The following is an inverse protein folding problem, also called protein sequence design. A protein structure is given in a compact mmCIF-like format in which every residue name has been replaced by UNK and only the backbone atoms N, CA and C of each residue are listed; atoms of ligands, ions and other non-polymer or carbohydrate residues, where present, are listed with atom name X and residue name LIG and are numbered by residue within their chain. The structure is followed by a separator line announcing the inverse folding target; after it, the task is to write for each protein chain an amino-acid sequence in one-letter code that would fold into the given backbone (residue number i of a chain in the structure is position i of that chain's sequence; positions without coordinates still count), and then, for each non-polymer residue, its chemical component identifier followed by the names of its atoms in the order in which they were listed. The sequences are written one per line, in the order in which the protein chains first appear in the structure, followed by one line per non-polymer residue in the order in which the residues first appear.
data_IF_152503453592
#
_entry.id   IF_152503453592
#
_cell.length_a   1.000
_cell.length_b   1.000
_cell.length_c   1.000
_cell.angle_alpha   90.00
_cell.angle_beta   90.00
_cell.angle_gamma   90.00
#
_symmetry.space_group_name_H-M   'P 1'
#
loop_
_entity.id
_entity.type
_entity.pdbx_description
1 polymer ?
#
# COMPACT_ATOMS: atom_id res chain seq x y z
N UNK A 1 44.23 15.62 22.49
CA UNK A 1 43.55 14.68 21.35
C UNK A 1 42.91 13.58 22.86
N UNK A 2 41.79 13.66 22.71
CA UNK A 2 40.90 12.94 24.34
C UNK A 2 41.70 11.34 23.81
N UNK A 3 42.19 10.81 24.86
CA UNK A 3 42.68 9.76 25.56
C UNK A 3 41.38 8.54 25.06
N UNK A 4 42.08 7.41 24.62
CA UNK A 4 41.61 6.03 24.40
C UNK A 4 40.20 5.38 25.54
N UNK A 5 40.39 6.26 26.50
CA UNK A 5 40.04 6.12 27.91
C UNK A 5 38.73 6.92 27.88
N UNK A 6 38.21 7.81 27.21
CA UNK A 6 37.91 8.88 26.81
C UNK A 6 36.76 8.63 25.88
N UNK A 7 37.35 8.00 24.99
CA UNK A 7 36.63 7.62 23.70
C UNK A 7 35.34 6.27 24.14
N UNK A 8 36.49 5.39 25.11
CA UNK A 8 35.66 3.96 25.43
C UNK A 8 34.43 4.89 26.47
N UNK A 9 34.50 5.40 27.23
CA UNK A 9 33.48 5.77 28.63
C UNK A 9 32.55 6.75 27.47
N UNK A 10 32.55 7.07 26.21
CA UNK A 10 31.92 7.86 25.41
C UNK A 10 31.14 6.75 24.95
N UNK A 11 31.57 5.53 24.12
CA UNK A 11 30.90 5.01 23.40
C UNK A 11 29.69 3.73 24.53
N UNK A 12 30.13 3.49 25.75
CA UNK A 12 29.11 3.08 26.78
C UNK A 12 28.65 3.75 27.11
N UNK A 13 28.33 5.10 27.41
CA UNK A 13 27.61 6.14 27.36
C UNK A 13 26.07 6.33 26.28
N UNK A 14 27.12 5.91 25.39
CA UNK A 14 26.27 6.46 23.93
C UNK A 14 25.15 5.05 24.17
N UNK A 15 25.94 3.94 24.07
CA UNK A 15 25.44 2.50 23.85
C UNK A 15 24.47 2.53 25.27
N UNK A 16 24.56 2.55 26.50
CA UNK A 16 23.75 3.00 27.46
C UNK A 16 22.46 3.90 27.13
N UNK A 17 22.68 4.82 26.69
CA UNK A 17 21.85 5.42 26.47
C UNK A 17 20.60 5.27 25.27
N UNK A 18 21.00 4.73 24.09
CA UNK A 18 20.68 4.08 22.74
C UNK A 18 19.67 2.53 23.88
N UNK A 19 20.42 1.99 24.51
CA UNK A 19 19.38 0.66 25.19
C UNK A 19 18.64 1.29 26.25
N UNK A 20 18.82 2.51 27.07
CA UNK A 20 17.50 3.24 27.51
C UNK A 20 16.56 3.42 27.09
N UNK A 21 16.74 4.22 25.92
CA UNK A 21 15.75 4.77 24.69
C UNK A 21 15.33 3.29 23.97
N UNK A 22 15.51 2.93 23.53
CA UNK A 22 14.87 1.40 22.75
C UNK A 22 14.29 0.67 24.15
N UNK A 23 14.29 0.64 25.39
CA UNK A 23 13.88 -0.08 26.69
C UNK A 23 13.09 0.54 26.83
N UNK A 24 12.76 1.96 27.13
CA UNK A 24 11.55 3.07 27.12
C UNK A 24 10.77 2.46 25.72
N UNK A 25 10.76 2.72 24.68
CA UNK A 25 10.02 2.52 23.52
C UNK A 25 9.25 1.06 23.38
N UNK A 26 9.97 0.10 23.96
CA UNK A 26 9.50 -1.38 24.52
C UNK A 26 8.39 -1.20 25.18
N UNK A 27 8.78 -0.86 26.28
CA UNK A 27 8.14 -1.00 27.59
C UNK A 27 6.39 0.46 27.33
N UNK A 28 7.11 1.56 26.45
CA UNK A 28 5.79 1.86 26.04
C UNK A 28 4.66 1.12 25.08
N UNK A 29 5.38 0.76 24.10
CA UNK A 29 4.92 -0.31 23.13
C UNK A 29 4.04 -1.50 23.87
N UNK A 30 4.25 -1.65 24.80
CA UNK A 30 3.48 -3.19 25.53
C UNK A 30 2.85 -2.68 26.42
N UNK A 31 3.11 -1.55 26.82
CA UNK A 31 1.98 -0.83 27.68
C UNK A 31 0.99 -0.32 26.56
N UNK A 32 0.44 0.02 25.57
CA UNK A 32 -0.46 0.35 24.34
C UNK A 32 -0.90 -0.46 23.65
N UNK A 33 0.09 -1.49 24.07
CA UNK A 33 0.08 -3.05 22.45
C UNK A 33 -1.26 -4.05 23.15
N UNK A 34 -1.60 -3.86 24.81
CA UNK A 34 -2.61 -4.82 25.35
C UNK A 34 -3.81 -4.36 25.44
N UNK A 35 -4.23 -3.02 25.18
CA UNK A 35 -5.82 -2.57 25.06
C UNK A 35 -6.52 -3.02 24.25
N UNK A 36 -7.19 -3.94 23.73
CA UNK A 36 -8.09 -4.00 22.59
C UNK A 36 -9.23 -2.82 22.88
N UNK A 37 -9.88 -2.85 21.52
CA UNK A 37 -10.72 -2.06 21.39
C UNK A 37 -12.57 -2.24 21.53
N UNK A 38 -13.31 -1.68 22.44
CA UNK A 38 -14.85 -1.76 23.08
C UNK A 38 -15.44 -1.29 21.89
N UNK A 39 -16.24 -1.99 21.29
CA UNK A 39 -17.59 -1.02 20.74
C UNK A 39 -18.55 -1.12 21.76
N UNK A 40 -19.15 -0.14 21.92
CA UNK A 40 -20.17 -0.50 23.32
C UNK A 40 -21.20 -0.73 22.38
N UNK A 41 -21.74 0.08 20.66
CA UNK A 41 -23.19 -0.18 20.47
C UNK A 41 -22.55 -0.97 18.79
N UNK A 42 -21.71 -1.91 19.02
CA UNK A 42 -21.64 -2.24 17.17
C UNK A 42 -22.96 -2.58 16.16
N UNK A 43 -23.07 -1.60 15.27
CA UNK A 43 -24.17 -1.40 13.93
C UNK A 43 -23.69 -2.97 13.59
N UNK A 44 -24.66 -3.06 12.38
CA UNK A 44 -25.38 -4.18 11.73
C UNK A 44 -24.18 -4.14 10.70
N UNK A 45 -23.10 -4.84 9.70
CA UNK A 45 -22.39 -4.93 9.11
C UNK A 45 -23.41 -4.90 7.65
N UNK A 46 -23.10 -3.72 6.89
CA UNK A 46 -23.64 -3.33 5.40
C UNK A 46 -25.02 -2.47 5.79
N UNK A 47 -25.69 -1.79 7.22
CA UNK A 47 -25.93 -0.50 7.54
C UNK A 47 -25.18 0.66 7.34
N UNK A 48 -26.00 1.69 6.93
CA UNK A 48 -25.84 3.04 7.18
C UNK A 48 -25.14 3.60 8.55
N UNK A 49 -25.49 3.27 9.29
CA UNK A 49 -24.54 4.00 10.61
C UNK A 49 -23.40 2.70 10.82
N UNK A 50 -23.04 1.67 10.08
CA UNK A 50 -21.77 0.58 10.14
C UNK A 50 -20.93 1.85 8.93
N UNK A 51 -21.74 2.15 8.12
CA UNK A 51 -20.69 3.13 6.77
C UNK A 51 -20.69 4.18 7.49
N UNK A 52 -20.97 5.38 8.40
CA UNK A 52 -20.67 6.62 9.19
C UNK A 52 -20.01 6.22 10.37
N UNK A 53 -20.14 4.90 10.50
CA UNK A 53 -18.49 4.52 12.17
C UNK A 53 -17.41 4.66 11.33
N UNK A 54 -17.34 3.75 10.22
CA UNK A 54 -16.26 3.35 9.24
C UNK A 54 -15.59 4.92 8.82
N UNK A 55 -16.60 5.34 8.31
CA UNK A 55 -15.90 7.15 7.65
C UNK A 55 -15.36 7.37 8.61
N UNK A 56 -16.07 8.07 9.94
CA UNK A 56 -15.61 8.88 10.99
C UNK A 56 -14.40 8.40 11.70
N UNK A 57 -13.90 6.76 11.63
CA UNK A 57 -12.80 6.44 12.29
C UNK A 57 -11.67 6.27 11.34
N UNK A 58 -11.53 6.04 9.99
CA UNK A 58 -10.71 5.87 9.52
C UNK A 58 -10.39 7.16 8.73
N UNK A 59 -11.30 8.23 8.78
CA UNK A 59 -11.26 9.35 7.76
C UNK A 59 -11.11 9.60 6.53
N UNK A 60 -11.50 8.47 6.05
CA UNK A 60 -11.60 8.53 4.52
C UNK A 60 -13.03 8.15 4.09
N UNK A 61 -13.18 9.09 3.02
CA UNK A 61 -14.56 9.02 2.23
C UNK A 61 -15.20 7.60 1.95
N UNK A 62 -16.05 7.40 1.98
CA UNK A 62 -17.43 6.66 1.58
C UNK A 62 -17.67 6.97 0.24
N UNK A 63 -17.00 6.96 -1.49
CA UNK A 63 -17.00 6.93 -2.75
C UNK A 63 -18.70 6.17 -3.04
N UNK A 64 -19.33 6.93 -3.62
CA UNK A 64 -20.56 6.34 -3.93
C UNK A 64 -20.12 6.08 -5.56
N UNK A 65 -20.83 5.04 -6.25
CA UNK A 65 -21.02 4.99 -7.99
C UNK A 65 -19.55 4.42 -8.18
N UNK A 66 -19.05 3.50 -7.81
CA UNK A 66 -18.06 2.38 -8.34
C UNK A 66 -18.20 1.53 -8.71
N UNK A 67 -17.48 0.85 -9.74
CA UNK A 67 -17.21 -0.55 -10.25
C UNK A 67 -16.04 -1.40 -9.61
N UNK A 68 -16.37 -1.99 -8.96
CA UNK A 68 -15.14 -3.03 -8.42
C UNK A 68 -15.08 -4.36 -9.67
N UNK A 69 -13.95 -4.59 -9.76
CA UNK A 69 -13.75 -6.08 -10.43
C UNK A 69 -12.82 -6.92 -9.34
N UNK A 70 -13.10 -8.19 -8.80
CA UNK A 70 -11.92 -8.82 -8.10
C UNK A 70 -11.31 -9.72 -9.17
N UNK A 71 -9.75 -9.35 -9.09
CA UNK A 71 -8.74 -10.06 -9.90
C UNK A 71 -8.11 -11.04 -9.03
N UNK A 72 -8.02 -11.74 -9.69
CA UNK A 72 -6.79 -13.47 -9.00
C UNK A 72 -6.63 -14.14 -9.79
N UNK A 73 -4.98 -14.06 -9.11
CA UNK A 73 -3.78 -14.55 -9.24
C UNK A 73 -3.30 -13.62 -10.79
N UNK A 74 -2.43 -13.99 -10.96
CA UNK A 74 -1.28 -13.12 -12.35
C UNK A 74 -2.17 -13.14 -13.19
N UNK A 75 -2.63 -14.47 -13.92
CA UNK A 75 -3.27 -15.04 -14.89
C UNK A 75 -4.20 -13.77 -15.14
N UNK A 76 -4.99 -12.77 -14.31
CA UNK A 76 -5.85 -12.45 -14.53
C UNK A 76 -5.49 -11.09 -13.89
N UNK A 77 -4.53 -10.85 -13.08
CA UNK A 77 -3.87 -9.49 -12.75
C UNK A 77 -3.28 -8.73 -13.73
N UNK A 78 -1.99 -9.61 -14.21
CA UNK A 78 -1.53 -8.48 -15.32
C UNK A 78 -1.78 -8.53 -16.34
N UNK A 79 -2.67 -8.98 -16.97
CA UNK A 79 -3.24 -8.95 -18.34
C UNK A 79 -4.31 -7.70 -18.17
N UNK A 80 -5.11 -7.08 -17.01
CA UNK A 80 -6.16 -6.43 -16.71
C UNK A 80 -5.23 -4.81 -16.79
N UNK A 81 -3.54 -5.01 -15.83
CA UNK A 81 -3.27 -3.47 -15.89
C UNK A 81 -2.40 -3.60 -16.71
N UNK A 82 -2.25 -4.50 -17.65
CA UNK A 82 -1.20 -4.33 -19.28
C UNK A 82 -2.58 -3.34 -19.89
N UNK A 83 -3.42 -3.98 -19.73
CA UNK A 83 -4.89 -3.65 -20.77
C UNK A 83 -4.66 -1.46 -19.89
N UNK A 84 -5.13 -1.50 -18.68
CA UNK A 84 -5.80 -0.24 -18.39
C UNK A 84 -3.98 0.45 -18.62
N UNK A 85 -2.85 0.11 -18.74
CA UNK A 85 -1.43 0.93 -19.16
C UNK A 85 -1.49 1.23 -20.88
N UNK A 86 -2.43 0.53 -21.62
CA UNK A 86 -1.96 0.20 -22.69
C UNK A 86 -3.08 1.61 -23.54
N UNK A 87 -4.07 1.33 -22.90
CA UNK A 87 -5.54 2.48 -22.86
C UNK A 87 -5.59 3.81 -22.27
N UNK A 88 -4.08 4.36 -21.67
CA UNK A 88 -4.05 4.99 -20.92
C UNK A 88 -3.61 6.63 -22.25
N UNK A 89 -4.63 7.49 -21.67
CA UNK A 89 -4.69 8.67 -22.83
C UNK A 89 -3.97 9.84 -22.10
N UNK A 90 -3.70 10.08 -20.87
CA UNK A 90 -3.78 11.16 -20.16
C UNK A 90 -2.31 11.17 -19.23
N UNK A 91 -2.39 10.22 -17.77
CA UNK A 91 -1.23 10.05 -17.09
C UNK A 91 -1.54 8.44 -16.29
N UNK A 92 -0.18 8.08 -15.87
CA UNK A 92 -0.48 6.67 -15.43
C UNK A 92 0.83 7.18 -14.01
N UNK A 93 0.16 6.83 -13.14
CA UNK A 93 0.46 6.70 -11.52
C UNK A 93 0.98 5.61 -11.12
N UNK A 94 1.81 4.78 -11.15
CA UNK A 94 2.03 3.40 -10.94
C UNK A 94 3.29 3.28 -9.55
N UNK A 95 3.19 3.00 -8.20
CA UNK A 95 4.01 3.27 -6.94
C UNK A 95 3.97 0.99 -6.68
N UNK A 96 4.66 0.28 -6.92
CA UNK A 96 5.05 -0.98 -6.10
C UNK A 96 6.42 -1.09 -5.11
N UNK A 97 6.45 -1.93 -4.18
CA UNK A 97 7.06 -2.42 -3.50
C UNK A 97 8.32 -3.72 -4.20
N UNK A 98 7.78 -4.26 -4.82
CA UNK A 98 8.58 -5.63 -5.76
C UNK A 98 8.28 -5.08 -6.93
N UNK A 99 9.59 -4.75 -7.54
CA UNK A 99 9.82 -5.26 -8.93
C UNK A 99 11.24 -5.96 -9.44
N UNK A 100 10.81 -6.99 -10.06
CA UNK A 100 12.34 -7.96 -9.95
C UNK A 100 12.38 -8.18 -11.31
N UNK A 101 12.77 -9.74 -11.26
CA UNK A 101 13.11 -9.97 -12.72
C UNK A 101 12.18 -11.26 -13.07
N UNK A 102 12.08 -11.81 -14.34
CA UNK A 102 11.00 -12.91 -14.88
C UNK A 102 10.15 -11.99 -16.18
N UNK A 103 9.47 -12.74 -16.92
CA UNK A 103 9.27 -12.37 -18.12
C UNK A 103 7.82 -11.14 -17.90
N UNK A 104 7.33 -10.78 -16.74
CA UNK A 104 6.73 -10.08 -16.62
C UNK A 104 6.99 -8.51 -16.27
N UNK A 105 8.52 -8.66 -16.14
CA UNK A 105 8.99 -7.05 -15.44
C UNK A 105 9.30 -6.45 -16.55
N UNK A 106 9.69 -7.42 -17.76
CA UNK A 106 10.03 -6.26 -19.22
C UNK A 106 8.85 -5.95 -19.68
N UNK A 107 8.06 -6.56 -19.40
CA UNK A 107 6.43 -6.04 -20.47
C UNK A 107 5.31 -5.15 -19.78
N UNK A 108 5.99 -5.42 -18.92
CA UNK A 108 5.36 -3.64 -17.52
C UNK A 108 6.16 -2.42 -18.54
N UNK A 109 7.56 -2.60 -17.73
CA UNK A 109 8.08 -1.62 -18.61
C UNK A 109 8.00 -1.44 -20.14
N UNK A 110 7.80 -2.19 -21.13
CA UNK A 110 8.05 -1.35 -22.22
C UNK A 110 6.60 -0.84 -22.35
N UNK A 111 5.23 -1.44 -21.78
CA UNK A 111 4.02 -0.63 -21.37
C UNK A 111 3.64 0.55 -20.91
N UNK A 112 5.00 0.32 -20.23
CA UNK A 112 4.83 2.10 -19.36
C UNK A 112 5.65 2.95 -20.40
N UNK A 113 6.53 2.67 -21.27
CA UNK A 113 7.68 3.45 -21.68
C UNK A 113 7.09 3.85 -23.20
N UNK A 114 5.83 2.62 -23.80
CA UNK A 114 5.71 2.95 -24.95
C UNK A 114 4.07 4.19 -24.72
N UNK A 115 3.66 4.12 -23.59
CA UNK A 115 2.49 5.00 -23.31
C UNK A 115 3.49 6.34 -22.70
N UNK A 116 4.77 6.33 -22.42
CA UNK A 116 5.45 7.72 -22.10
C UNK A 116 6.19 8.24 -24.20
N UNK A 117 6.00 7.55 -24.66
CA UNK A 117 6.61 8.39 -25.54
C UNK A 117 5.10 8.64 -26.53
N UNK A 118 4.16 8.07 -26.10
CA UNK A 118 2.94 8.55 -27.24
C UNK A 118 2.38 9.61 -25.99
N UNK A 119 3.30 10.26 -25.24
CA UNK A 119 3.29 11.47 -24.59
C UNK A 119 2.45 11.14 -23.77
N UNK A 120 1.56 10.27 -22.98
CA UNK A 120 0.79 10.19 -21.77
C UNK A 120 2.22 10.47 -20.14
N UNK A 121 1.72 10.92 -19.35
CA UNK A 121 2.51 11.36 -18.43
C UNK A 121 2.95 10.30 -17.08
N UNK A 122 3.49 9.73 -17.82
CA UNK A 122 3.93 8.58 -16.81
C UNK A 122 4.98 8.65 -15.66
N UNK A 123 4.54 8.46 -14.38
CA UNK A 123 5.24 8.88 -13.02
C UNK A 123 5.21 7.37 -12.48
N UNK A 124 6.68 6.76 -11.99
CA UNK A 124 6.69 5.14 -11.51
C UNK A 124 7.22 5.35 -10.52
N UNK A 125 6.98 5.03 -9.31
CA UNK A 125 7.58 5.20 -7.62
C UNK A 125 7.89 4.02 -7.42
N UNK A 126 9.56 3.40 -6.73
CA UNK A 126 10.07 2.28 -6.87
C UNK A 126 10.37 2.08 -5.12
N UNK A 127 10.25 1.38 -4.43
CA UNK A 127 10.85 0.78 -2.80
C UNK A 127 12.05 0.83 -3.69
N UNK A 128 12.76 1.85 -3.04
CA UNK A 128 14.47 1.73 -3.19
C UNK A 128 15.38 0.13 -2.73
N UNK A 129 14.44 -0.47 -1.86
CA UNK A 129 14.91 -2.08 -1.24
C UNK A 129 13.84 -3.15 -1.82
N UNK A 130 12.59 -2.74 -1.77
CA UNK A 130 12.02 -4.21 -2.59
C UNK A 130 11.96 -3.74 -4.33
N UNK A 131 12.35 -3.08 -4.80
CA UNK A 131 12.68 -3.36 -6.07
C UNK A 131 14.07 -2.85 -6.35
N UNK A 132 15.39 -3.10 -6.03
CA UNK A 132 16.82 -3.58 -5.43
C UNK A 132 17.00 -4.37 -6.99
N UNK A 133 16.16 -5.67 -6.76
CA UNK A 133 16.59 -6.48 -8.09
C UNK A 133 16.20 -6.00 -9.52
N UNK A 134 15.18 -4.84 -9.77
CA UNK A 134 15.23 -4.53 -11.12
C UNK A 134 16.18 -4.60 -11.60
N UNK A 135 16.00 -4.78 -12.90
CA UNK A 135 17.14 -4.56 -14.14
C UNK A 135 17.25 -3.52 -14.42
N UNK A 136 18.36 -2.58 -14.22
CA UNK A 136 18.91 -1.13 -14.71
C UNK A 136 18.51 -0.98 -16.50
N UNK A 137 18.70 -1.95 -17.25
CA UNK A 137 17.89 -1.67 -18.60
C UNK A 137 16.68 -1.24 -18.58
N UNK A 138 15.77 -1.86 -17.82
CA UNK A 138 14.54 -1.55 -17.54
C UNK A 138 14.08 -0.01 -17.01
N UNK A 139 15.06 0.08 -16.47
CA UNK A 139 15.27 1.63 -15.86
C UNK A 139 15.64 2.23 -16.51
N UNK A 140 16.48 2.64 -16.73
CA UNK A 140 16.83 3.34 -18.22
C UNK A 140 16.18 3.00 -19.60
N UNK A 141 15.33 2.07 -19.91
CA UNK A 141 14.42 2.52 -21.17
C UNK A 141 13.04 3.35 -20.30
N UNK A 142 12.77 3.17 -19.28
CA UNK A 142 11.55 4.20 -18.64
C UNK A 142 12.01 5.29 -18.84
N UNK A 143 13.08 5.44 -18.62
CA UNK A 143 13.46 7.17 -18.28
C UNK A 143 14.29 7.77 -19.55
N UNK A 144 14.46 7.14 -20.72
CA UNK A 144 14.80 7.35 -22.27
C UNK A 144 13.61 7.52 -22.75
N UNK A 145 12.11 7.07 -22.97
CA UNK A 145 11.22 7.33 -22.89
C UNK A 145 10.61 8.54 -22.54
N UNK A 146 11.09 8.80 -21.28
CA UNK A 146 10.42 10.23 -20.71
C UNK A 146 9.76 10.26 -19.64
N UNK A 147 9.48 8.58 -19.05
CA UNK A 147 9.29 8.44 -17.84
C UNK A 147 9.82 9.35 -16.51
N UNK A 148 9.03 9.20 -15.51
CA UNK A 148 9.42 9.67 -14.64
C UNK A 148 9.70 8.59 -13.63
N UNK A 149 10.86 8.27 -13.16
CA UNK A 149 11.37 7.47 -12.20
C UNK A 149 11.09 7.70 -11.30
N UNK A 150 11.09 7.70 -9.74
CA UNK A 150 11.16 7.81 -8.66
C UNK A 150 11.86 6.80 -7.56
N UNK A 151 12.35 7.15 -6.51
CA UNK A 151 13.03 5.85 -5.79
C UNK A 151 12.70 6.29 -3.86
N UNK A 152 11.91 5.28 -3.29
CA UNK A 152 10.75 5.35 -2.32
C UNK A 152 11.79 5.41 -0.82
N UNK A 153 12.82 6.40 -0.18
CA UNK A 153 13.73 6.36 0.86
C UNK A 153 14.66 5.69 0.27
N UNK A 154 15.51 5.92 -0.14
CA UNK A 154 16.66 4.68 -0.75
C UNK A 154 17.46 5.19 0.32
N UNK A 155 18.54 4.09 0.96
CA UNK A 155 19.05 3.79 2.07
C UNK A 155 20.31 4.74 1.95
N UNK A 156 20.13 5.42 3.11
CA UNK A 156 21.34 6.28 3.18
C UNK A 156 21.45 6.46 4.74
N UNK A 157 23.24 6.46 4.90
CA UNK A 157 23.25 6.18 6.61
C UNK A 157 23.02 6.82 7.32
N UNK A 158 22.61 8.30 7.37
CA UNK A 158 22.01 9.20 8.48
C UNK A 158 20.42 8.48 8.28
N UNK A 159 19.80 8.19 7.54
CA UNK A 159 18.26 7.29 7.39
C UNK A 159 18.10 6.19 7.91
N UNK A 160 18.86 5.43 8.96
CA UNK A 160 19.47 4.03 8.64
C UNK A 160 18.36 3.51 9.46
N UNK A 161 17.66 4.33 10.62
CA UNK A 161 16.41 4.20 11.35
C UNK A 161 15.16 4.10 10.71
N UNK A 162 15.21 4.60 9.70
CA UNK A 162 14.07 4.49 8.93
C UNK A 162 13.53 3.27 7.30
N UNK A 163 14.93 2.50 7.83
CA UNK A 163 15.04 1.25 6.96
C UNK A 163 13.70 0.21 7.14
N UNK A 164 12.99 0.19 7.94
CA UNK A 164 12.10 -0.48 8.41
C UNK A 164 10.40 0.42 7.65
N UNK A 165 10.42 1.28 7.33
CA UNK A 165 9.33 2.31 7.06
C UNK A 165 9.21 2.24 5.69
N UNK A 166 9.02 1.05 4.77
CA UNK A 166 9.04 1.17 3.73
C UNK A 166 7.68 1.17 3.17
N UNK A 167 7.56 1.61 1.66
CA UNK A 167 5.99 1.56 1.07
C UNK A 167 5.98 0.59 0.30
N UNK A 168 4.87 -0.60 1.30
CA UNK A 168 3.76 -1.77 0.82
C UNK A 168 3.13 -1.87 -0.14
N UNK A 169 2.67 -0.59 -0.47
CA UNK A 169 1.62 -0.08 -1.38
C UNK A 169 2.12 -0.54 -3.18
N UNK A 170 0.97 -0.79 -3.21
CA UNK A 170 0.74 -1.54 -4.78
C UNK A 170 -0.39 -1.01 -5.57
N UNK A 171 -0.13 -0.01 -6.11
CA UNK A 171 -0.89 0.78 -6.39
C UNK A 171 -0.70 1.50 -8.14
N UNK A 172 -1.90 1.28 -9.35
CA UNK A 172 -1.75 1.74 -10.97
C UNK A 172 -2.98 2.78 -10.64
N UNK A 173 -2.81 4.54 -11.02
CA UNK A 173 -3.78 4.84 -11.16
C UNK A 173 -4.00 5.23 -12.75
N UNK A 174 -5.14 4.85 -13.66
CA UNK A 174 -4.65 5.24 -14.84
C UNK A 174 -5.55 6.48 -15.14
N UNK A 175 -5.24 7.70 -16.09
CA UNK A 175 -5.78 8.88 -15.98
C UNK A 175 -6.81 9.20 -14.92
N UNK A 176 -6.76 8.76 -13.59
CA UNK A 176 -7.35 9.25 -12.27
C UNK A 176 -8.38 8.76 -12.52
N UNK A 177 -8.73 8.33 -12.83
CA UNK A 177 -10.53 7.16 -13.24
C UNK A 177 -10.53 5.29 -13.06
N UNK A 178 -9.48 4.93 -13.54
CA UNK A 178 -8.93 3.41 -13.18
C UNK A 178 -8.07 3.29 -11.95
N UNK A 179 -8.47 3.01 -11.32
CA UNK A 179 -7.45 2.12 -9.96
C UNK A 179 -6.96 1.05 -10.39
N UNK A 180 -5.79 0.23 -9.60
CA UNK A 180 -5.45 -1.10 -9.01
C UNK A 180 -4.95 -1.20 -7.77
N UNK A 181 -5.15 -2.00 -7.11
CA UNK A 181 -4.44 -2.59 -5.60
C UNK A 181 -4.62 -3.79 -5.39
N UNK A 182 -3.68 -4.55 -4.39
CA UNK A 182 -3.53 -6.04 -4.06
C UNK A 182 -1.97 -6.00 -3.44
N UNK A 183 -2.01 -7.48 -3.73
CA UNK A 183 -0.68 -8.02 -3.19
C UNK A 183 0.49 -8.42 -3.81
N UNK A 184 0.07 -8.22 -5.28
CA UNK A 184 1.43 -8.72 -6.43
C UNK A 184 2.63 -7.69 -6.25
N UNK A 185 3.58 -8.05 -6.43
CA UNK A 185 4.52 -7.24 -7.10
C UNK A 185 4.67 -7.68 -8.79
N UNK A 186 5.61 -7.17 -9.19
CA UNK A 186 6.29 -7.25 -10.75
C UNK A 186 7.47 -8.08 -10.54
N UNK A 187 6.73 -9.45 -10.78
CA UNK A 187 8.56 -11.06 -10.24
C UNK A 187 7.29 -11.63 -10.46
N UNK A 188 8.03 -12.99 -11.45
CA UNK A 188 7.70 -14.13 -11.81
C UNK A 188 7.09 -15.13 -11.13
N UNK A 189 7.20 -14.84 -9.63
CA UNK A 189 6.75 -15.19 -8.75
C UNK A 189 5.19 -15.10 -8.32
N UNK A 190 4.62 -14.43 -9.05
CA UNK A 190 3.37 -13.17 -9.19
C UNK A 190 2.32 -14.06 -10.31
N UNK A 191 3.39 -14.71 -11.06
CA UNK A 191 2.93 -15.04 -12.83
C UNK A 191 1.92 -16.00 -12.50
N UNK A 192 0.86 -16.56 -13.66
CA UNK A 192 -0.05 -18.18 -13.74
C UNK A 192 -0.95 -17.78 -12.46
N UNK A 193 -1.74 -19.11 -12.35
CA UNK A 193 -2.76 -19.09 -11.25
C UNK A 193 -2.19 -20.03 -10.42
N UNK A 194 -0.95 -19.61 -9.93
CA UNK A 194 -0.54 -20.54 -8.51
C UNK A 194 -0.52 -22.11 -9.03
N UNK A 195 -0.03 -22.58 -9.93
CA UNK A 195 0.12 -23.94 -10.21
C UNK A 195 0.59 -24.70 -9.54
N UNK A 196 2.10 -24.43 -8.66
CA UNK A 196 3.07 -24.76 -8.11
C UNK A 196 3.72 -23.70 -7.20
N UNK A 197 4.79 -24.73 -6.12
CA UNK A 197 5.07 -23.85 -5.00
C UNK A 197 6.13 -22.44 -5.48
N UNK A 198 6.56 -22.28 -6.57
CA UNK A 198 6.98 -21.18 -7.15
C UNK A 198 6.31 -20.23 -7.45
N UNK A 199 4.85 -20.32 -7.91
CA UNK A 199 4.01 -19.36 -8.07
C UNK A 199 2.84 -18.85 -7.35
N UNK A 200 2.63 -18.08 -6.70
CA UNK A 200 2.26 -17.32 -5.31
C UNK A 200 0.64 -16.60 -5.73
N UNK A 201 -0.21 -17.23 -5.06
CA UNK A 201 -1.52 -16.82 -4.85
C UNK A 201 -1.93 -15.85 -4.41
N UNK A 202 -2.63 -14.45 -5.36
CA UNK A 202 -2.65 -13.22 -4.80
C UNK A 202 -4.22 -12.97 -5.55
N UNK A 203 -4.57 -11.45 -5.04
CA UNK A 203 -6.37 -11.13 -5.11
C UNK A 203 -5.82 -9.41 -5.37
N UNK A 204 -6.20 -9.14 -6.59
CA UNK A 204 -5.90 -7.60 -6.31
C UNK A 204 -7.84 -6.98 -6.60
N UNK A 205 -8.06 -6.03 -6.59
CA UNK A 205 -9.07 -5.15 -6.98
C UNK A 205 -8.68 -4.36 -8.39
N UNK A 206 -9.73 -4.14 -9.05
CA UNK A 206 -9.81 -3.51 -10.08
C UNK A 206 -10.95 -1.82 -9.76
N UNK A 207 -11.01 -1.17 -9.51
CA UNK A 207 -11.62 0.11 -9.13
C UNK A 207 -11.91 1.11 -10.60
N UNK A 208 -13.11 1.31 -10.80
CA UNK A 208 -13.56 2.53 -11.61
C UNK A 208 -14.15 3.59 -11.04
N UNK A 209 -14.22 4.66 -11.38
CA UNK A 209 -14.80 5.37 -10.53
C UNK A 209 -14.71 6.47 -9.95
N UNK A 210 -15.04 7.30 -8.60
CA UNK A 210 -14.71 8.24 -7.85
C UNK A 210 -14.09 8.07 -6.76
N UNK A 211 -13.83 6.56 -6.49
CA UNK A 211 -12.51 5.99 -5.41
C UNK A 211 -11.36 5.61 -6.21
N UNK A 212 -10.94 5.73 -7.46
CA UNK A 212 -9.84 5.76 -8.20
C UNK A 212 -8.80 7.17 -7.41
N UNK A 213 -9.63 8.42 -7.37
CA UNK A 213 -8.71 9.28 -6.69
C UNK A 213 -8.45 9.26 -5.56
N UNK A 214 -8.99 8.22 -4.64
CA UNK A 214 -8.34 8.25 -3.27
C UNK A 214 -7.55 7.06 -3.36
N UNK A 215 -7.41 5.97 -4.39
CA UNK A 215 -5.87 5.45 -4.43
C UNK A 215 -4.54 5.95 -5.24
N UNK A 216 -5.13 6.86 -5.75
CA UNK A 216 -4.21 8.22 -6.32
C UNK A 216 -3.80 8.82 -4.97
N UNK A 217 -4.55 9.45 -4.40
CA UNK A 217 -4.17 9.74 -2.69
C UNK A 217 -2.95 8.88 -2.00
N UNK A 218 -3.07 7.67 -2.22
CA UNK A 218 -1.89 6.95 -1.72
C UNK A 218 -0.91 6.59 -2.52
N UNK A 219 -0.30 6.99 -3.84
CA UNK A 219 0.47 7.14 -4.53
C UNK A 219 0.53 8.78 -4.27
N UNK A 220 0.25 9.73 -4.54
CA UNK A 220 0.49 11.47 -4.11
C UNK A 220 1.40 11.06 -2.98
N UNK A 221 0.94 11.10 -1.55
CA UNK A 221 1.72 10.58 -0.28
C UNK A 221 3.12 10.43 -0.62
N UNK A 222 3.37 9.19 -0.78
CA UNK A 222 4.84 8.21 -1.16
C UNK A 222 5.67 9.26 -2.08
N UNK A 223 5.01 10.12 -3.76
CA UNK A 223 5.83 10.29 -4.33
C UNK A 223 5.66 11.70 -3.94
N UNK A 224 5.03 12.73 -3.31
CA UNK A 224 5.31 14.11 -2.64
C UNK A 224 6.99 13.56 -1.98
N UNK A 225 7.07 12.97 -0.79
CA UNK A 225 7.61 12.81 -0.15
C UNK A 225 9.34 12.17 -0.71
N UNK A 226 8.95 11.62 -1.94
CA UNK A 226 10.04 11.10 -3.35
C UNK A 226 10.75 12.43 -3.44
N UNK A 227 9.77 12.89 -4.13
CA UNK A 227 10.37 14.02 -5.06
C UNK A 227 10.37 15.48 -4.66
N UNK A 228 9.67 15.77 -3.57
CA UNK A 228 9.21 17.60 -3.36
C UNK A 228 8.32 17.69 -4.13
N UNK A 229 7.27 17.28 -5.62
CA UNK A 229 6.48 17.57 -5.84
C UNK A 229 5.32 16.69 -6.08
N UNK A 230 4.22 18.08 -5.79
CA UNK A 230 2.87 17.40 -5.71
C UNK A 230 2.18 17.36 -7.25
N UNK A 231 1.57 16.15 -7.75
CA UNK A 231 0.94 16.50 -8.87
C UNK A 231 -0.16 17.42 -8.77
N UNK A 232 -0.88 17.49 -9.59
CA UNK A 232 -2.01 18.37 -9.39
C UNK A 232 -2.26 18.48 -11.37
N UNK A 233 -3.73 18.83 -11.02
CA UNK A 233 -4.90 18.92 -12.87
C UNK A 233 -4.94 17.85 -13.05
N UNK A 234 -6.15 18.37 -14.18
CA UNK A 234 -6.98 17.32 -14.34
C UNK A 234 -6.52 16.27 -15.12
N UNK A 235 -5.49 16.13 -15.03
CA UNK A 235 -5.06 15.10 -15.98
C UNK A 235 -4.32 13.36 -15.14
N UNK A 236 -4.31 14.24 -13.84
CA UNK A 236 -4.28 13.45 -12.82
C UNK A 236 -5.87 13.34 -12.00
N UNK A 237 -6.33 14.24 -11.90
CA UNK A 237 -7.39 14.29 -10.94
C UNK A 237 -8.77 14.88 -11.40
N UNK A 238 -9.05 13.91 -12.41
CA UNK A 238 -9.98 14.47 -13.16
C UNK A 238 -11.44 14.34 -12.05
N UNK A 239 -12.66 15.59 -12.94
CA UNK A 239 -13.93 15.01 -12.54
C UNK A 239 -14.53 14.03 -12.88
N UNK A 240 -14.73 12.82 -11.76
CA UNK A 240 -15.12 11.77 -12.29
C UNK A 240 -16.52 11.47 -11.75
N UNK A 241 -16.95 11.01 -13.14
CA UNK A 241 -18.74 11.00 -12.42
C UNK A 241 -19.07 9.64 -11.95
N UNK A 242 -19.73 9.10 -11.23
CA UNK A 242 -20.20 7.75 -10.68
C UNK A 242 -21.01 7.34 -11.72
N UNK A 243 -21.05 5.68 -11.29
CA UNK A 243 -21.90 4.78 -11.91
C UNK A 243 -23.02 4.74 -11.22
N UNK A 244 -24.53 4.82 -11.93
CA UNK A 244 -25.63 5.06 -11.19
C UNK A 244 -26.51 3.54 -10.63
N UNK A 245 -24.83 2.40 -11.18
CA UNK A 245 -25.49 1.04 -10.82
C UNK A 245 -24.31 0.20 -9.90
N UNK A 246 -23.37 1.86 -9.37
CA UNK A 246 -22.33 1.99 -8.65
C UNK A 246 -22.54 1.00 -7.46
N UNK A 247 -21.09 0.95 -6.26
CA UNK A 247 -21.13 0.47 -5.22
C UNK A 247 -20.33 1.44 -4.97
N UNK A 248 -20.63 1.19 -3.20
CA UNK A 248 -19.68 2.47 -2.36
C UNK A 248 -18.61 1.55 -2.15
N UNK A 249 -17.52 2.48 -2.13
CA UNK A 249 -16.11 2.40 -1.92
C UNK A 249 -15.08 3.06 -1.61
N UNK A 250 -14.41 2.89 0.05
CA UNK A 250 -13.44 3.40 0.80
C UNK A 250 -12.53 3.01 0.29
N UNK A 251 -10.70 3.73 0.76
CA UNK A 251 -9.91 4.01 0.38
C UNK A 251 -9.34 3.83 1.50
N UNK A 252 -9.21 3.58 2.67
CA UNK A 252 -8.32 3.47 4.00
C UNK A 252 -6.53 3.43 3.42
N UNK A 253 -6.15 4.82 4.20
CA UNK A 253 -4.86 4.76 3.79
C UNK A 253 -4.03 4.08 5.34
N UNK A 254 -3.09 3.53 5.51
CA UNK A 254 -2.30 3.27 6.29
C UNK A 254 -0.79 3.63 5.95
N UNK A 255 0.26 3.44 6.92
CA UNK A 255 1.66 4.06 6.97
C UNK A 255 2.44 3.04 7.97
N UNK A 256 3.24 2.73 7.72
CA UNK A 256 4.34 2.16 9.25
C UNK A 256 4.69 3.44 9.56
N UNK A 257 3.95 4.26 9.77
CA UNK A 257 4.76 5.38 11.25
C UNK A 257 3.95 5.41 12.37
N UNK A 258 4.46 5.56 13.23
CA UNK A 258 3.97 5.43 14.46
C UNK A 258 2.45 6.47 14.56
N UNK A 259 1.67 5.87 14.59
CA UNK A 259 0.66 6.15 14.95
C UNK A 259 -0.57 6.45 13.90
N UNK A 260 -0.19 5.71 12.86
CA UNK A 260 -1.34 5.09 12.04
C UNK A 260 -1.97 4.15 12.66
N UNK A 261 -3.30 4.30 12.97
CA UNK A 261 -4.10 2.89 13.68
C UNK A 261 -5.21 2.91 12.58
N UNK A 262 -5.80 3.51 11.10
CA UNK A 262 -6.75 3.26 10.97
C UNK A 262 -7.14 2.09 10.23
N UNK A 263 -6.10 1.32 9.65
CA UNK A 263 -6.04 0.01 9.49
C UNK A 263 -6.74 -1.23 10.53
N UNK A 264 -5.82 -1.10 11.93
CA UNK A 264 -6.59 -1.58 12.98
C UNK A 264 -7.65 -1.39 13.72
N UNK A 265 -7.93 -0.23 13.76
CA UNK A 265 -9.54 0.25 13.69
C UNK A 265 -10.50 0.21 12.98
N UNK A 266 -10.38 -0.27 11.62
CA UNK A 266 -11.56 -0.92 10.67
C UNK A 266 -11.28 -2.23 11.06
N UNK A 267 -10.50 -3.33 11.00
CA UNK A 267 -10.52 -4.74 11.26
C UNK A 267 -11.13 -4.82 12.83
N UNK A 268 -10.92 -4.30 13.63
CA UNK A 268 -11.30 -4.43 14.81
C UNK A 268 -12.80 -3.97 15.04
N UNK A 269 -13.58 -3.24 14.54
CA UNK A 269 -14.89 -2.66 13.67
C UNK A 269 -15.65 -3.54 13.51
N UNK A 270 -14.66 -4.44 12.10
CA UNK A 270 -15.61 -5.32 11.22
C UNK A 270 -15.60 -6.71 11.99
N UNK A 271 -14.56 -6.85 13.01
CA UNK A 271 -14.93 -8.29 13.79
C UNK A 271 -15.37 -7.97 14.84
N UNK A 272 -15.44 -6.62 15.10
CA UNK A 272 -17.08 -6.80 16.52
C UNK A 272 -18.81 -6.33 15.97
N UNK A 273 -18.31 -5.52 14.54
CA UNK A 273 -19.69 -5.95 13.90
C UNK A 273 -19.82 -7.22 13.00
N UNK A 274 -19.33 -8.40 13.46
CA UNK A 274 -19.59 -9.20 12.44
C UNK A 274 -21.03 -10.25 13.64
N UNK A 275 -21.98 -11.00 12.43
CA UNK A 275 -22.82 -11.50 13.09
C UNK A 275 -23.09 -12.87 12.62
N UNK A 276 -22.40 -13.39 11.86
CA UNK A 276 -22.81 -14.70 10.80
C UNK A 276 -21.50 -15.49 10.68
N UNK A 277 -20.61 -14.52 10.09
CA UNK A 277 -19.13 -15.02 10.00
C UNK A 277 -18.08 -14.54 9.17
N UNK A 278 -16.90 -14.84 9.91
CA UNK A 278 -15.94 -13.37 9.27
C UNK A 278 -14.40 -14.84 8.60
N UNK A 279 -14.39 -14.44 7.51
CA UNK A 279 -13.39 -14.99 6.63
C UNK A 279 -11.68 -14.20 6.60
N UNK A 280 -10.89 -15.11 6.84
CA UNK A 280 -9.73 -13.92 7.33
C UNK A 280 -8.55 -14.70 5.92
N UNK A 281 -7.90 -14.09 5.38
CA UNK A 281 -6.48 -14.86 4.94
C UNK A 281 -5.57 -13.99 4.01
N UNK A 282 -4.57 -14.53 5.09
CA UNK A 282 -3.52 -13.42 5.37
C UNK A 282 -2.15 -14.94 5.33
N UNK A 283 -0.83 -14.50 4.43
CA UNK A 283 0.51 -15.41 4.73
C UNK A 283 1.15 -14.91 5.69
N UNK A 284 0.52 -14.19 6.44
CA UNK A 284 1.16 -13.34 7.98
C UNK A 284 0.67 -13.44 9.20
N UNK A 285 -0.03 -14.32 9.64
CA UNK A 285 -1.17 -14.53 10.70
C UNK A 285 -0.12 -14.14 12.14
N UNK A 286 0.28 -13.07 12.70
CA UNK A 286 0.90 -12.77 14.06
C UNK A 286 0.04 -11.51 14.54
N UNK A 287 -1.07 -11.93 14.67
CA UNK A 287 -1.71 -10.80 15.49
C UNK A 287 -1.51 -10.37 16.68
N UNK A 288 -1.84 -9.44 17.29
CA UNK A 288 -2.04 -8.56 18.65
C UNK A 288 -2.86 -9.59 19.37
N UNK A 289 -2.64 -10.10 20.92
CA UNK A 289 -3.27 -10.32 21.85
C UNK A 289 -4.87 -9.96 21.59
N UNK A 290 -5.05 -8.36 21.78
CA UNK A 290 -6.17 -8.14 21.37
C UNK A 290 -7.40 -8.35 20.13
N UNK A 291 -6.30 -8.75 19.50
CA UNK A 291 -6.77 -8.86 17.81
C UNK A 291 -7.71 -10.25 17.94
N UNK A 292 -6.45 -11.13 18.78
CA UNK A 292 -7.26 -12.87 19.53
C UNK A 292 -8.41 -12.60 19.71
N UNK A 293 -8.60 -12.06 20.76
CA UNK A 293 -9.37 -11.48 22.12
C UNK A 293 -10.38 -11.29 21.21
N UNK A 294 -10.68 -10.17 20.68
CA UNK A 294 -11.90 -9.74 19.81
C UNK A 294 -12.21 -10.79 18.59
N UNK A 295 -11.47 -11.50 18.24
CA UNK A 295 -11.82 -12.94 17.21
C UNK A 295 -12.67 -13.70 18.22
N UNK A 296 -12.16 -14.83 19.27
CA UNK A 296 -12.76 -15.47 20.47
C UNK A 296 -13.89 -14.53 20.96
N UNK A 297 -14.12 -13.54 21.33
CA UNK A 297 -15.18 -12.74 21.59
C UNK A 297 -16.48 -12.82 20.52
N UNK A 298 -15.83 -12.89 19.26
CA UNK A 298 -16.75 -12.57 17.57
C UNK A 298 -17.83 -14.28 17.59
N UNK A 299 -16.63 -15.51 17.91
CA UNK A 299 -17.30 -16.37 17.84
C UNK A 299 -18.37 -17.00 19.17
N UNK A 300 -18.24 -16.24 20.26
CA UNK A 300 -18.70 -16.48 21.71
C UNK A 300 -20.57 -15.67 21.18
N UNK A 301 -20.71 -14.44 20.41
CA UNK A 301 -21.84 -14.39 20.26
C UNK A 301 -22.50 -15.04 19.09
#
# INVERSE_FOLDING_TARGET
MPSARTWRRAAVAGGLGLAGVYAFEAAQYHRTAGKGFELEDPPGPGTPDFARMVEALTVAPLRQGNRVTVLRNGAEIFPAMLEAIRSAERSINFATYVYWTGSIAPEFAEALAERSEAGVEVNVLLDAVGASKMDRALIDRLQDAGAKVAWFRPPKWYTLHKLNNRTHRKILVVDGRVGFTGGVGIAEEWTGNCEDPGHWRDTHVRVEGPAARDLLGGFLDNWAEATQCILSGPDHLPDVQGFDDGVQVQVTRSTAEKGSTDAEHLFYAAIACARERIWLTTAYFAPRRAFVEALCEAVGR
#
